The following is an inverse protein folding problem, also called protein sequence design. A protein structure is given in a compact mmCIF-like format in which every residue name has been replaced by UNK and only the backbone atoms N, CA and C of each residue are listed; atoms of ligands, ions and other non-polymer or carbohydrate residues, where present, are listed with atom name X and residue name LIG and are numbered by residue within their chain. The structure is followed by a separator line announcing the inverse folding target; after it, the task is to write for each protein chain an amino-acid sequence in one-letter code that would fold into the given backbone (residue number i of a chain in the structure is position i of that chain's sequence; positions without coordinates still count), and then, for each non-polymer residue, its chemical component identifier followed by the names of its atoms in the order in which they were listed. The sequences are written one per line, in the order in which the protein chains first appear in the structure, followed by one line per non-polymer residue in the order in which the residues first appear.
data_IF_264209119640
#
_entry.id   IF_264209119640
#
_cell.length_a   1.000
_cell.length_b   1.000
_cell.length_c   1.000
_cell.angle_alpha   90.00
_cell.angle_beta   90.00
_cell.angle_gamma   90.00
#
_symmetry.space_group_name_H-M   'P 1'
#
loop_
_entity.id
_entity.type
_entity.pdbx_description
1 polymer ?
#
# COMPACT_ATOMS: atom_id res chain seq x y z
N UNK A 1 11.65 9.21 -1.33
CA UNK A 1 10.67 7.96 -0.36
C UNK A 1 9.66 7.61 -1.19
N UNK A 2 9.61 6.56 -1.27
CA UNK A 2 8.58 5.94 -1.89
C UNK A 2 7.53 5.22 -0.79
N UNK A 3 6.49 5.66 -1.64
CA UNK A 3 5.00 4.96 -1.04
C UNK A 3 4.25 3.69 -1.35
N UNK A 4 3.60 3.49 -0.81
CA UNK A 4 2.67 2.22 -1.12
C UNK A 4 1.03 3.16 -0.80
N UNK A 5 0.68 2.71 -1.88
CA UNK A 5 -1.09 2.79 -1.15
C UNK A 5 -2.18 1.64 -1.74
N UNK A 6 -3.00 1.20 -0.72
CA UNK A 6 -3.38 -0.21 -0.81
C UNK A 6 -5.20 0.32 -0.93
N UNK A 7 -5.75 -0.09 -1.98
CA UNK A 7 -7.04 0.26 -2.13
C UNK A 7 -7.03 1.83 -2.85
N UNK A 8 -8.72 1.47 -3.81
CA UNK A 8 -8.37 2.74 -4.42
C UNK A 8 -10.31 3.10 -4.48
N UNK A 9 -10.27 3.72 -2.78
CA UNK A 9 -12.12 4.42 -2.64
C UNK A 9 -11.62 5.29 -2.23
N UNK A 10 -12.26 5.81 -1.38
CA UNK A 10 -12.42 7.54 -1.29
C UNK A 10 -11.27 8.05 -0.44
N UNK A 11 -10.60 7.05 0.49
CA UNK A 11 -9.22 7.57 1.55
C UNK A 11 -8.26 6.90 0.47
N UNK A 12 -8.39 6.01 -0.22
CA UNK A 12 -6.59 5.77 -1.38
C UNK A 12 -6.85 6.86 -2.29
N UNK A 13 -7.65 7.77 -2.64
CA UNK A 13 -7.78 8.89 -3.94
C UNK A 13 -7.10 9.77 -2.84
N UNK A 14 -7.64 10.14 -1.87
CA UNK A 14 -6.80 10.86 -1.15
C UNK A 14 -5.55 10.61 -0.89
N UNK A 15 -5.19 10.02 0.03
CA UNK A 15 -3.69 9.31 -0.13
C UNK A 15 -2.85 9.85 -1.16
N UNK A 16 -3.22 9.25 -2.57
CA UNK A 16 -1.95 9.29 -4.13
C UNK A 16 -1.99 10.95 -3.90
N UNK A 17 -3.00 11.67 -4.47
CA UNK A 17 -3.01 13.19 -4.18
C UNK A 17 -2.46 13.62 -3.55
N UNK A 18 -2.48 13.76 -1.99
CA UNK A 18 -1.74 14.21 -1.08
C UNK A 18 -0.25 13.50 -1.37
N UNK A 19 0.24 12.66 -1.49
CA UNK A 19 1.84 12.11 -1.56
C UNK A 19 2.00 12.14 -2.97
N UNK A 20 1.60 12.73 -3.99
CA UNK A 20 1.84 13.30 -5.20
C UNK A 20 2.69 14.63 -4.68
N UNK A 21 1.36 15.36 -4.20
CA UNK A 21 1.57 16.87 -4.03
C UNK A 21 3.54 17.25 -3.09
N UNK A 22 3.36 15.93 -2.46
CA UNK A 22 4.76 16.26 -1.37
C UNK A 22 5.83 15.74 -2.31
N UNK A 23 5.90 15.33 -3.36
CA UNK A 23 6.81 15.10 -4.37
C UNK A 23 7.33 13.49 -4.05
N UNK A 24 6.17 12.53 -3.39
CA UNK A 24 6.79 11.79 -3.10
C UNK A 24 6.89 10.47 -4.26
N UNK A 25 7.50 8.98 -4.73
CA UNK A 25 6.58 8.60 -5.28
C UNK A 25 5.70 7.32 -5.27
N UNK A 26 4.66 7.61 -6.03
CA UNK A 26 3.65 7.01 -5.20
C UNK A 26 3.85 5.60 -6.42
N UNK A 27 3.24 4.16 -5.49
CA UNK A 27 2.79 2.61 -6.06
C UNK A 27 1.36 2.65 -5.55
N UNK A 28 0.40 2.24 -6.45
CA UNK A 28 -1.15 1.27 -6.12
C UNK A 28 -1.14 0.28 -6.03
N UNK A 29 -1.34 -0.51 -4.88
CA UNK A 29 -1.44 -1.87 -4.28
C UNK A 29 -3.36 -2.24 -5.03
N UNK A 30 -3.42 -2.89 -5.57
CA UNK A 30 -4.75 -3.12 -6.12
C UNK A 30 -5.00 -4.71 -6.87
N UNK A 31 -5.83 -5.64 -6.34
CA UNK A 31 -5.56 -6.73 -7.01
C UNK A 31 -6.83 -6.63 -8.20
N UNK A 32 -7.25 -5.78 -7.79
CA UNK A 32 -8.60 -5.19 -9.29
C UNK A 32 -7.87 -4.60 -10.63
N UNK A 33 -7.91 -4.91 -11.95
CA UNK A 33 -7.51 -4.48 -13.38
C UNK A 33 -8.43 -3.56 -13.32
N UNK A 34 -9.36 -3.14 -13.26
CA UNK A 34 -10.14 -1.28 -13.29
C UNK A 34 -9.71 -0.89 -12.34
N UNK A 35 -9.81 -1.01 -11.41
CA UNK A 35 -8.80 0.20 -10.33
C UNK A 35 -7.27 0.29 -10.87
N UNK A 36 -6.81 -0.97 -11.32
CA UNK A 36 -5.17 -0.21 -12.15
C UNK A 36 -5.14 0.21 -13.04
N UNK A 37 -6.49 0.28 -13.49
CA UNK A 37 -6.45 1.66 -15.11
C UNK A 37 -6.78 2.99 -14.66
N UNK A 38 -7.69 3.02 -13.90
CA UNK A 38 -8.15 4.57 -13.53
C UNK A 38 -6.44 4.73 -12.54
N UNK A 39 -5.53 4.21 -11.57
CA UNK A 39 -4.75 4.50 -11.00
C UNK A 39 -3.68 4.80 -12.08
N UNK A 40 -3.34 4.32 -13.37
CA UNK A 40 -2.34 5.07 -14.44
C UNK A 40 -3.17 6.46 -15.45
N UNK A 41 -4.68 6.31 -15.39
CA UNK A 41 -4.81 7.21 -16.56
C UNK A 41 -5.12 8.46 -15.71
N UNK A 42 -5.80 8.33 -14.26
CA UNK A 42 -6.28 9.55 -13.86
C UNK A 42 -5.51 10.11 -12.54
N UNK A 43 -4.36 9.68 -12.27
CA UNK A 43 -3.56 9.29 -10.93
C UNK A 43 -2.16 9.80 -11.34
N UNK A 44 -1.89 8.86 -12.54
CA UNK A 44 -0.52 9.43 -13.08
C UNK A 44 0.49 8.06 -12.12
N UNK A 45 0.12 7.18 -11.36
CA UNK A 45 0.99 6.18 -10.64
C UNK A 45 2.29 5.68 -11.19
N UNK A 46 3.35 5.99 -10.89
CA UNK A 46 4.84 5.59 -11.20
C UNK A 46 4.77 4.07 -11.42
N UNK A 47 4.09 3.11 -10.71
CA UNK A 47 4.75 1.69 -11.40
C UNK A 47 3.65 0.64 -11.03
N UNK A 48 3.47 -0.65 -11.50
CA UNK A 48 2.65 -1.03 -11.33
C UNK A 48 3.14 -2.78 -10.73
N UNK A 49 4.39 -3.11 -11.30
CA UNK A 49 5.19 -3.77 -10.84
C UNK A 49 5.80 -3.53 -9.61
N UNK A 50 5.45 -4.39 -8.25
CA UNK A 50 6.36 -3.76 -6.56
C UNK A 50 7.15 -5.26 -6.75
N UNK A 51 8.63 -4.77 -6.39
CA UNK A 51 9.68 -5.54 -6.17
C UNK A 51 9.68 -5.61 -4.40
N UNK A 52 9.87 -6.47 -4.15
CA UNK A 52 9.90 -6.47 -2.37
C UNK A 52 10.99 -6.09 -2.21
N UNK A 53 10.19 -5.46 -0.69
CA UNK A 53 11.79 -4.50 0.13
C UNK A 53 12.04 -3.42 -0.36
N UNK A 54 10.71 -2.55 -1.00
CA UNK A 54 11.53 -1.29 -1.62
C UNK A 54 10.67 -0.17 -1.58
N UNK A 55 9.63 -0.29 -0.53
CA UNK A 55 8.36 0.69 -0.33
C UNK A 55 8.93 1.76 1.23
N UNK A 56 9.43 2.55 1.55
CA UNK A 56 9.29 3.27 2.92
C UNK A 56 8.24 3.18 3.82
N UNK A 57 7.16 3.23 2.88
CA UNK A 57 5.85 2.92 3.41
C UNK A 57 4.71 2.92 2.68
N UNK A 58 3.64 1.85 3.86
CA UNK A 58 2.46 1.65 3.06
C UNK A 58 1.14 1.88 3.83
N UNK A 59 0.19 2.54 3.01
CA UNK A 59 -0.94 3.19 3.15
C UNK A 59 -2.41 2.15 3.33
N UNK A 60 -2.63 1.66 4.34
CA UNK A 60 -3.54 0.51 4.22
C UNK A 60 -4.95 1.12 3.92
N UNK A 61 -5.66 1.17 2.92
CA UNK A 61 -7.33 2.12 2.91
C UNK A 61 -8.48 0.61 2.60
N UNK A 62 -8.22 -0.65 2.77
CA UNK A 62 -9.32 -1.60 2.33
C UNK A 62 -9.85 -2.00 3.73
N UNK A 63 -11.21 -1.78 3.24
CA UNK A 63 -12.26 -1.87 4.38
C UNK A 63 -12.72 -3.78 4.05
N UNK A 64 -12.39 -4.70 3.18
CA UNK A 64 -12.02 -5.68 3.14
C UNK A 64 -11.46 -6.45 3.85
N UNK A 65 -12.33 -8.02 4.23
CA UNK A 65 -10.75 -8.75 4.25
C UNK A 65 -9.33 -8.96 3.27
N UNK A 66 -8.14 -8.76 4.00
CA UNK A 66 -6.93 -9.36 3.00
C UNK A 66 -5.77 -9.52 3.90
N UNK A 67 -4.68 -10.17 3.27
CA UNK A 67 -4.05 -10.29 3.95
C UNK A 67 -2.73 -9.38 3.85
N UNK A 68 -2.18 -9.46 5.18
CA UNK A 68 -0.97 -8.51 5.58
C UNK A 68 0.50 -8.46 4.69
N UNK A 69 1.00 -9.99 4.87
CA UNK A 69 1.88 -11.12 4.55
C UNK A 69 2.69 -10.33 3.37
N UNK A 70 1.74 -9.87 1.96
CA UNK A 70 1.99 -9.47 1.03
C UNK A 70 2.80 -8.08 1.21
N UNK A 71 2.13 -7.37 1.74
CA UNK A 71 2.14 -5.54 2.12
C UNK A 71 3.34 -5.69 2.95
N UNK A 72 3.91 -6.75 4.11
CA UNK A 72 4.65 -6.96 4.59
C UNK A 72 6.73 -6.92 3.96
N UNK A 73 6.01 -7.80 2.92
CA UNK A 73 7.18 -7.74 2.07
C UNK A 73 7.40 -6.63 1.02
N UNK A 74 6.78 -6.07 0.69
CA UNK A 74 6.55 -4.94 0.19
C UNK A 74 7.68 -3.87 1.33
N UNK A 75 7.65 -3.27 1.76
CA UNK A 75 8.28 -2.79 2.80
C UNK A 75 10.08 -2.91 2.94
N UNK A 76 10.61 -1.42 3.14
CA UNK A 76 12.33 -1.94 3.12
C UNK A 76 12.10 -1.79 5.00
N UNK A 77 13.32 -2.47 5.39
CA UNK A 77 14.08 -2.46 7.02
C UNK A 77 13.30 -1.08 7.45
N UNK A 78 12.60 -1.25 8.77
CA UNK A 78 11.97 0.30 9.36
C UNK A 78 11.17 0.77 8.29
N UNK A 79 10.25 0.05 7.41
CA UNK A 79 8.99 0.46 6.56
C UNK A 79 8.06 0.36 7.66
N UNK A 80 6.84 1.36 7.11
CA UNK A 80 5.69 1.59 8.31
C UNK A 80 4.58 1.00 7.41
N UNK A 81 3.95 0.09 7.82
CA UNK A 81 2.15 0.10 7.42
C UNK A 81 1.56 0.52 8.57
N UNK A 82 1.00 1.43 7.58
CA UNK A 82 -0.22 2.22 8.27
C UNK A 82 -1.16 1.56 7.89
N UNK A 83 -2.20 1.13 8.92
CA UNK A 83 -3.85 0.88 8.83
C UNK A 83 -4.85 1.65 8.66
N UNK A 84 -5.25 1.95 7.92
CA UNK A 84 -6.41 2.92 7.75
C UNK A 84 -8.16 2.50 7.61
N UNK A 85 -7.91 1.06 6.77
CA UNK A 85 -9.24 0.63 6.64
C UNK A 85 -9.33 0.05 7.59
N UNK A 86 -11.30 -0.21 7.69
CA UNK A 86 -11.58 -1.02 9.47
C UNK A 86 -12.20 -2.16 8.34
N UNK A 87 -11.34 -3.58 8.55
CA UNK A 87 -12.98 -4.42 7.87
C UNK A 87 -13.29 -4.83 9.14
N UNK A 88 -14.37 -5.93 8.94
CA UNK A 88 -15.65 -6.42 10.02
C UNK A 88 -14.71 -7.45 10.85
N UNK A 89 -13.50 -7.96 9.77
CA UNK A 89 -12.60 -9.49 10.97
C UNK A 89 -11.42 -8.57 11.05
N UNK A 90 -10.99 -9.42 12.18
CA UNK A 90 -9.53 -9.18 12.41
C UNK A 90 -8.78 -9.31 11.42
N UNK A 91 -7.51 -8.62 11.13
CA UNK A 91 -6.37 -9.04 10.28
C UNK A 91 -5.49 -9.80 10.85
N UNK A 92 -5.05 -10.85 10.12
CA UNK A 92 -3.96 -11.66 10.47
C UNK A 92 -2.95 -11.17 10.49
N UNK A 93 -2.23 -11.03 11.52
CA UNK A 93 -0.67 -10.54 11.66
C UNK A 93 0.12 -11.52 11.74
N UNK A 94 1.26 -11.63 10.42
CA UNK A 94 2.39 -12.70 10.09
C UNK A 94 3.70 -11.84 10.99
N UNK A 95 3.75 -12.83 12.12
CA UNK A 95 4.49 -12.19 13.34
C UNK A 95 6.19 -12.65 13.06
N UNK A 96 6.41 -13.63 12.18
CA UNK A 96 7.97 -14.27 11.49
C UNK A 96 8.89 -12.87 10.80
N UNK A 97 7.92 -12.69 10.10
CA UNK A 97 8.98 -11.08 9.12
C UNK A 97 9.02 -9.72 9.97
N UNK A 98 7.98 -10.13 11.08
CA UNK A 98 8.30 -8.45 12.47
C UNK A 98 9.56 -8.60 13.11
N UNK A 99 9.79 -10.17 13.42
CA UNK A 99 10.89 -10.40 14.44
C UNK A 99 11.95 -10.76 14.05
N UNK A 100 11.87 -11.34 12.47
CA UNK A 100 13.28 -11.47 11.81
C UNK A 100 14.03 -9.84 11.11
N UNK A 101 13.23 -9.02 11.86
CA UNK A 101 13.76 -7.32 11.45
C UNK A 101 13.99 -6.79 10.51
N UNK A 102 12.82 -7.37 9.58
CA UNK A 102 12.62 -6.81 8.18
C UNK A 102 12.20 -5.70 7.88
N UNK A 103 10.97 -5.23 9.35
CA UNK A 103 10.33 -4.23 9.21
C UNK A 103 10.28 -3.76 10.38
#
# INVERSE_FOLDING_TARGET
MHVGVVGLGGLGHAAVKFAKVLGVKVTVISTSLAKKKEAVERLGVDSFLVAMGTMDGIIDTVSAPHSLLPLIGLLKSHGKLVLVGVPEKPLELPVFPLIMGKH
#
